data_IF_844909291667
#
_entry.id   IF_844909291667
#
_cell.length_a   1.000
_cell.length_b   1.000
_cell.length_c   1.000
_cell.angle_alpha   90.00
_cell.angle_beta   90.00
_cell.angle_gamma   90.00
#
_symmetry.space_group_name_H-M   'P 1'
#
loop_
_entity.id
_entity.type
_entity.pdbx_description
1 polymer ?
#
# COMPACT_ATOMS: atom_id res chain seq x y z
N UNK A 1 -2.20 29.50 36.92
CA UNK A 1 -1.55 29.19 35.46
C UNK A 1 -1.12 27.72 35.06
N UNK A 2 -1.74 26.76 35.03
CA UNK A 2 -1.40 25.44 34.73
C UNK A 2 -2.53 24.66 33.99
N UNK A 3 -3.66 25.51 33.28
CA UNK A 3 -4.23 25.08 32.60
C UNK A 3 -3.61 24.95 30.76
N UNK A 4 -2.78 25.79 30.73
CA UNK A 4 -1.92 25.64 29.02
C UNK A 4 -0.92 24.51 29.08
N UNK A 5 -0.12 23.77 30.37
CA UNK A 5 0.37 22.67 30.13
C UNK A 5 -0.49 21.36 29.73
N UNK A 6 -1.29 21.38 30.66
CA UNK A 6 -2.46 20.01 30.62
C UNK A 6 -2.87 19.87 28.88
N UNK A 7 -2.82 21.20 28.09
CA UNK A 7 -3.63 20.87 27.04
C UNK A 7 -2.35 20.84 26.02
N UNK A 8 -1.18 21.37 25.78
CA UNK A 8 0.04 20.95 25.34
C UNK A 8 -0.18 19.28 25.42
N UNK A 9 0.22 18.70 26.79
CA UNK A 9 0.93 17.80 27.02
C UNK A 9 -0.39 16.51 26.29
N UNK A 10 -1.80 16.73 26.28
CA UNK A 10 -2.89 15.80 25.80
C UNK A 10 -2.77 16.15 24.08
N UNK A 11 -2.24 16.93 23.57
CA UNK A 11 -1.99 17.66 21.91
C UNK A 11 -0.96 16.16 21.80
N UNK A 12 0.25 16.42 22.67
CA UNK A 12 1.58 16.02 22.19
C UNK A 12 1.26 14.36 22.59
N UNK A 13 0.23 13.96 23.32
CA UNK A 13 0.39 12.10 24.14
C UNK A 13 -0.47 11.99 22.10
N UNK A 14 -1.13 12.63 21.77
CA UNK A 14 -2.38 12.35 20.86
C UNK A 14 -1.51 12.30 19.80
N UNK A 15 -0.55 13.48 19.19
CA UNK A 15 0.26 13.35 18.34
C UNK A 15 1.12 12.32 18.34
N UNK A 16 2.19 11.94 19.69
CA UNK A 16 2.91 10.56 19.84
C UNK A 16 1.99 9.03 19.12
N UNK A 17 0.48 8.81 19.38
CA UNK A 17 -0.37 7.47 19.70
C UNK A 17 -0.65 7.76 17.88
N UNK A 18 -0.85 8.67 16.87
CA UNK A 18 -1.22 9.12 15.58
C UNK A 18 0.29 8.54 15.28
N UNK A 19 1.11 9.28 15.24
CA UNK A 19 2.70 9.22 14.89
C UNK A 19 3.07 7.43 14.89
N UNK A 20 2.59 7.01 16.07
CA UNK A 20 3.26 5.45 16.19
C UNK A 20 2.43 5.03 15.35
N UNK A 21 1.02 4.45 15.48
CA UNK A 21 0.07 3.84 14.30
C UNK A 21 0.42 4.21 12.94
N UNK A 22 0.99 5.78 12.19
CA UNK A 22 1.32 6.15 11.39
C UNK A 22 2.67 5.14 10.90
N UNK A 23 3.86 5.10 11.63
CA UNK A 23 4.84 4.81 11.31
C UNK A 23 4.19 3.22 11.35
N UNK A 24 3.55 2.51 12.09
CA UNK A 24 3.77 0.79 11.93
C UNK A 24 2.64 0.61 10.77
N UNK A 25 1.72 1.32 10.19
CA UNK A 25 0.93 1.01 9.01
C UNK A 25 1.95 1.50 7.53
N UNK A 26 2.91 2.60 7.58
CA UNK A 26 3.98 2.87 6.79
C UNK A 26 4.92 1.71 6.64
N UNK A 27 4.97 1.19 7.93
CA UNK A 27 6.26 0.35 7.68
C UNK A 27 5.26 -1.44 7.08
N UNK A 28 4.42 -1.28 7.70
CA UNK A 28 3.58 -2.52 7.26
C UNK A 28 3.55 -2.44 5.54
N UNK A 29 3.00 -1.62 4.73
CA UNK A 29 2.82 -1.25 3.47
C UNK A 29 4.42 -1.37 3.12
N UNK A 30 5.22 -1.12 3.34
CA UNK A 30 6.87 -1.07 3.15
C UNK A 30 7.47 -2.28 2.96
N UNK A 31 6.79 -2.88 3.98
CA UNK A 31 7.52 -4.63 3.79
C UNK A 31 6.38 -5.27 3.15
N UNK A 32 5.57 -5.02 2.87
CA UNK A 32 4.77 -5.79 1.82
C UNK A 32 4.86 -5.09 0.33
N UNK A 33 5.39 -3.79 0.12
CA UNK A 33 5.77 -4.03 -1.47
C UNK A 33 7.23 -4.02 -1.59
N UNK A 34 8.13 -4.05 -0.53
CA UNK A 34 9.36 -5.16 -0.74
C UNK A 34 8.70 -6.56 -1.26
N UNK A 35 8.35 -6.90 -0.65
CA UNK A 35 7.95 -8.52 -1.11
C UNK A 35 7.30 -8.55 -2.34
N UNK A 36 6.05 -7.67 -2.76
CA UNK A 36 5.27 -8.20 -4.25
C UNK A 36 6.65 -7.61 -5.08
N UNK A 37 7.42 -6.40 -4.75
CA UNK A 37 8.37 -6.24 -5.70
C UNK A 37 9.28 -7.38 -5.95
N UNK A 38 9.77 -8.06 -5.14
CA UNK A 38 10.98 -9.26 -5.13
C UNK A 38 10.32 -10.14 -5.82
N UNK A 39 8.58 -10.43 -5.52
CA UNK A 39 8.34 -11.63 -6.21
C UNK A 39 7.80 -11.34 -7.47
N UNK A 40 7.53 -9.75 -7.75
CA UNK A 40 7.75 -9.72 -9.41
C UNK A 40 8.40 -9.79 -10.08
N UNK A 41 9.49 -9.31 -9.51
CA UNK A 41 11.28 -9.33 -9.78
C UNK A 41 11.73 -10.94 -10.38
N UNK A 42 11.05 -11.46 -9.44
CA UNK A 42 11.52 -12.61 -9.24
C UNK A 42 10.37 -14.19 -10.34
N UNK A 43 9.53 -13.42 -10.42
CA UNK A 43 8.34 -14.44 -11.22
C UNK A 43 7.90 -14.03 -12.54
N UNK A 44 8.45 -14.67 -13.67
CA UNK A 44 7.95 -14.18 -14.49
C UNK A 44 6.71 -14.56 -14.95
N UNK A 45 5.61 -14.12 -15.46
CA UNK A 45 4.12 -14.64 -16.48
C UNK A 45 3.98 -15.36 -16.83
N UNK A 46 3.39 -16.65 -16.17
CA UNK A 46 2.89 -17.72 -17.12
C UNK A 46 1.53 -18.22 -15.92
N UNK A 47 1.32 -18.80 -17.73
CA UNK A 47 -0.19 -19.37 -17.84
C UNK A 47 -0.46 -20.82 -16.88
N UNK A 48 0.43 -20.77 -15.99
CA UNK A 48 0.17 -22.26 -14.95
C UNK A 48 -1.16 -21.67 -13.61
N UNK A 49 -1.34 -22.77 -13.44
CA UNK A 49 -2.31 -22.76 -11.94
C UNK A 49 -1.99 -22.19 -10.90
N UNK A 50 -0.66 -22.60 -10.90
CA UNK A 50 0.08 -22.34 -9.38
C UNK A 50 0.17 -20.24 -9.77
N UNK A 51 1.10 -19.92 -11.05
CA UNK A 51 1.02 -18.44 -11.17
C UNK A 51 -0.90 -17.94 -10.80
N UNK A 52 -1.59 -18.02 -10.73
CA UNK A 52 -2.95 -18.11 -11.25
C UNK A 52 -3.24 -17.63 -9.61
N UNK A 53 -3.28 -18.44 -9.32
CA UNK A 53 -3.51 -18.69 -7.76
C UNK A 53 -2.81 -17.77 -7.03
N UNK A 54 -1.72 -17.39 -7.17
CA UNK A 54 -1.19 -16.63 -6.57
C UNK A 54 -0.93 -15.36 -7.12
N UNK A 55 -1.47 -15.05 -8.24
CA UNK A 55 -1.73 -13.83 -8.72
C UNK A 55 -3.25 -13.47 -8.01
N UNK A 56 -3.92 -14.02 -7.88
CA UNK A 56 -5.54 -13.99 -7.09
C UNK A 56 -4.84 -13.45 -5.53
N UNK A 57 -3.80 -14.30 -4.83
CA UNK A 57 -3.38 -13.48 -3.32
C UNK A 57 -2.95 -12.52 -3.41
N UNK A 58 -1.98 -12.13 -4.37
CA UNK A 58 -1.34 -10.80 -4.85
C UNK A 58 -2.10 -9.70 -4.79
N UNK A 59 -3.84 -10.05 -5.27
CA UNK A 59 -5.17 -9.18 -5.78
C UNK A 59 -5.41 -8.79 -4.35
N UNK A 60 -5.80 -9.66 -3.89
CA UNK A 60 -6.16 -9.89 -2.25
C UNK A 60 -5.32 -9.05 -1.64
N UNK A 61 -4.38 -9.45 -1.10
CA UNK A 61 -3.60 -8.75 -0.10
C UNK A 61 -3.41 -7.33 -0.40
N UNK A 62 -3.31 -6.69 -2.44
CA UNK A 62 -3.24 -5.57 -2.62
C UNK A 62 -4.68 -4.43 -1.91
N UNK A 63 -6.09 -5.39 -1.97
CA UNK A 63 -7.28 -4.88 -1.43
C UNK A 63 -6.63 -4.81 -0.02
N UNK A 64 -6.30 -5.35 0.90
CA UNK A 64 -6.08 -5.22 1.84
C UNK A 64 -5.13 -4.67 2.89
N UNK A 65 -4.02 -3.94 1.66
CA UNK A 65 -3.31 -3.05 2.18
C UNK A 65 -3.72 -1.62 1.90
N UNK A 66 -4.95 -1.38 0.59
CA UNK A 66 -5.18 -0.48 0.43
C UNK A 66 -6.10 -0.06 1.47
N UNK A 67 -6.78 -0.56 2.12
CA UNK A 67 -7.39 -0.30 3.71
C UNK A 67 -6.28 -0.28 5.07
N UNK A 68 -5.05 -0.47 4.98
CA UNK A 68 -3.81 0.08 5.41
C UNK A 68 -3.46 1.66 5.19
N UNK A 69 -3.60 1.76 3.66
CA UNK A 69 -3.10 3.43 3.07
C UNK A 69 -4.33 4.03 3.19
N UNK A 70 -5.57 3.90 3.48
CA UNK A 70 -6.68 4.61 3.85
C UNK A 70 -6.60 4.81 5.43
N UNK A 71 -6.30 4.21 6.14
CA UNK A 71 -5.93 4.36 7.68
C UNK A 71 -4.54 5.45 7.70
N UNK A 72 -3.73 5.25 6.74
CA UNK A 72 -2.71 5.86 6.95
C UNK A 72 -2.69 7.40 6.62
N UNK A 73 -3.25 7.50 5.45
CA UNK A 73 -4.04 8.51 5.20
C UNK A 73 -5.04 9.51 6.22
N UNK A 74 -5.57 8.91 6.43
CA UNK A 74 -6.62 9.10 7.49
C UNK A 74 -5.97 9.77 8.59
N UNK A 75 -4.74 9.27 9.40
CA UNK A 75 -3.76 8.88 10.33
C UNK A 75 -2.66 10.58 10.14
N UNK A 76 -2.60 10.67 8.73
CA UNK A 76 -1.78 11.41 8.70
C UNK A 76 -2.48 12.68 8.54
N UNK A 77 -3.97 13.25 8.25
CA UNK A 77 -4.17 13.78 8.29
C UNK A 77 -4.67 13.94 9.73
N UNK A 78 -4.73 13.21 10.29
CA UNK A 78 -5.13 13.99 12.02
C UNK A 78 -3.98 14.65 12.34
N UNK A 79 -2.65 14.03 11.94
CA UNK A 79 -1.44 14.49 12.37
C UNK A 79 -1.31 15.95 12.44
N UNK A 80 -1.58 16.14 10.90
CA UNK A 80 -1.14 17.48 10.29
C UNK A 80 -2.54 18.33 10.67
N UNK A 81 -3.37 18.27 12.22
CA UNK A 81 -4.00 18.91 12.90
C UNK A 81 -3.73 19.62 13.64
N UNK A 82 -2.45 18.53 14.30
CA UNK A 82 -2.41 18.53 15.79
C UNK A 82 -0.53 18.92 15.34
N UNK A 83 0.06 18.69 14.05
CA UNK A 83 1.19 19.37 14.77
C UNK A 83 1.43 20.52 13.61
N UNK A 84 2.41 21.87 13.73
CA UNK A 84 2.61 22.64 13.16
C UNK A 84 2.86 22.81 11.75
N UNK A 85 2.66 23.76 10.98
CA UNK A 85 2.94 23.70 9.60
C UNK A 85 4.00 23.30 9.12
N UNK A 86 5.17 23.22 9.64
CA UNK A 86 6.86 22.96 9.29
C UNK A 86 6.65 21.74 8.98
N UNK A 87 5.89 20.91 9.69
CA UNK A 87 6.26 19.08 9.74
C UNK A 87 4.79 18.15 8.83
N UNK A 88 4.05 19.23 8.37
CA UNK A 88 3.17 19.18 7.02
C UNK A 88 3.64 18.25 5.67
N UNK A 89 4.55 19.19 5.71
CA UNK A 89 5.44 18.57 4.47
C UNK A 89 6.24 17.38 4.20
N UNK A 90 6.63 17.55 5.18
CA UNK A 90 7.38 15.65 5.80
C UNK A 90 6.09 14.60 6.04
N UNK A 91 5.06 15.16 6.35
CA UNK A 91 4.33 14.10 6.57
C UNK A 91 3.50 14.06 5.13
N UNK A 92 3.18 14.89 4.73
CA UNK A 92 2.51 14.52 3.27
C UNK A 92 3.51 14.19 2.29
N UNK A 93 4.68 14.31 1.97
CA UNK A 93 5.66 13.86 1.48
C UNK A 93 5.39 11.77 1.25
N UNK A 94 5.37 11.46 2.94
CA UNK A 94 5.65 10.35 3.19
C UNK A 94 4.24 9.56 2.80
N UNK A 95 3.28 10.01 3.73
CA UNK A 95 1.44 9.60 2.60
C UNK A 95 1.81 9.77 0.92
N UNK A 96 2.20 10.52 0.56
CA UNK A 96 2.31 10.66 -1.20
C UNK A 96 3.50 9.82 -1.49
N UNK A 97 4.20 9.32 -1.17
CA UNK A 97 5.25 8.62 -1.68
C UNK A 97 4.89 6.81 -1.12
N UNK A 98 4.15 6.55 -0.09
CA UNK A 98 3.55 5.59 0.17
C UNK A 98 2.52 5.31 -0.95
N UNK A 99 1.45 6.16 -0.61
CA UNK A 99 0.48 5.96 -1.97
C UNK A 99 1.03 6.04 -3.43
N UNK A 100 2.01 6.43 -3.71
CA UNK A 100 3.01 6.38 -5.49
C UNK A 100 3.37 4.92 -5.24
N UNK A 101 4.07 4.40 -4.14
CA UNK A 101 4.47 3.25 -4.59
C UNK A 101 3.70 2.29 -4.42
N UNK A 102 2.60 2.23 -3.61
CA UNK A 102 1.02 1.35 -4.36
C UNK A 102 0.48 1.19 -5.22
N UNK A 103 0.42 2.18 -5.84
CA UNK A 103 -0.22 2.23 -7.07
C UNK A 103 0.54 1.86 -7.93
N UNK A 104 2.10 2.12 -8.22
CA UNK A 104 3.03 0.71 -8.70
C UNK A 104 2.84 -0.12 -8.72
N UNK A 105 2.47 -1.15 -7.25
CA UNK A 105 2.99 -2.46 -6.98
C UNK A 105 1.66 -2.56 -7.57
N UNK A 106 0.50 -1.99 -7.63
CA UNK A 106 -1.06 -2.10 -8.21
C UNK A 106 -1.01 -2.38 -9.33
N UNK A 107 -0.15 -1.71 -10.48
CA UNK A 107 -0.26 -1.30 -11.87
C UNK A 107 0.66 -2.13 -12.40
N UNK A 108 1.62 -2.97 -11.92
CA UNK A 108 2.17 -4.18 -12.34
C UNK A 108 1.45 -5.60 -11.58
N UNK A 109 0.62 -5.60 -10.15
CA UNK A 109 0.28 -6.67 -10.26
C UNK A 109 -1.08 -6.69 -11.53
N UNK A 110 -1.56 -5.87 -11.67
CA UNK A 110 -2.72 -5.15 -12.54
C UNK A 110 -1.86 -6.08 -14.02
N UNK A 111 -0.90 -5.08 -14.62
CA UNK A 111 -0.67 -6.27 -15.89
C UNK A 111 -0.17 -7.35 -15.81
N UNK A 112 0.22 -7.70 -14.71
CA UNK A 112 1.00 -9.11 -15.15
C UNK A 112 -0.23 -9.96 -15.41
N UNK A 113 -1.56 -9.46 -14.58
CA UNK A 113 -2.75 -10.90 -14.52
C UNK A 113 -3.43 -10.23 -15.75
N UNK A 114 -3.48 -9.69 -16.32
CA UNK A 114 -4.02 -9.50 -17.54
C UNK A 114 -3.03 -10.28 -18.67
N UNK A 115 -1.46 -9.65 -18.28
CA UNK A 115 -0.35 -10.53 -19.52
C UNK A 115 -1.24 -12.01 -19.47
N UNK A 116 -1.33 -12.99 -18.57
CA UNK A 116 -1.12 -14.28 -18.28
C UNK A 116 -3.01 -14.52 -18.40
N UNK A 117 -4.06 -13.70 -18.39
CA UNK A 117 -4.92 -14.39 -18.90
C UNK A 117 -5.22 -14.00 -20.44
N UNK A 118 -4.17 -12.85 -21.10
CA UNK A 118 -4.37 -12.86 -22.49
C UNK A 118 -3.31 -14.45 -23.25
N UNK A 119 -2.34 -14.69 -22.00
CA UNK A 119 -1.74 -16.12 -22.56
C UNK A 119 -2.66 -17.14 -22.78
N UNK A 120 -3.56 -17.29 -21.55
CA UNK A 120 -4.55 -18.45 -21.33
C UNK A 120 -5.48 -18.09 -22.53
N UNK A 121 -6.36 -17.25 -22.93
CA UNK A 121 -7.07 -17.05 -24.10
C UNK A 121 -6.41 -17.51 -25.25
N UNK A 122 -4.97 -17.00 -25.58
CA UNK A 122 -4.30 -17.25 -26.92
C UNK A 122 -4.71 -19.21 -26.66
N UNK A 123 -3.86 -19.48 -25.67
CA UNK A 123 -4.06 -21.04 -25.69
C UNK A 123 -5.36 -21.49 -25.71
N UNK A 124 -6.59 -21.39 -25.31
CA UNK A 124 -7.63 -21.98 -25.40
C UNK A 124 -8.29 -21.45 -27.02
N UNK A 125 -8.35 -20.58 -27.64
CA UNK A 125 -8.02 -20.49 -28.86
C UNK A 125 -7.25 -20.91 -30.29
N UNK A 126 -6.77 -21.21 -30.13
CA UNK A 126 -5.05 -22.31 -30.94
C UNK A 126 -6.25 -23.78 -30.75
N UNK A 127 -6.62 -23.69 -29.49
CA UNK A 127 -7.09 -25.41 -28.94
C UNK A 127 -8.96 -25.84 -29.89
N UNK A 128 -9.71 -24.55 -29.48
CA UNK A 128 -10.88 -24.43 -30.35
C UNK A 128 -10.95 -24.49 -31.79
N UNK A 129 -9.53 -23.92 -31.95
CA UNK A 129 -9.21 -24.11 -33.96
C UNK A 129 -8.55 -25.04 -34.62
N UNK A 130 -8.55 -26.34 -34.08
CA UNK A 130 -8.00 -27.42 -34.36
C UNK A 130 -9.25 -28.52 -34.45
#
# INVERSE_FOLDING_TARGET
>A
MTASSGKALRTLEQALQLSTRFASSHDDVNQWLDGVEAELNNVEPDASPAYQERQKELKKVSAEKRLVLDTLNEVGSALLDLVPWRAREGLDRLVADANQRYRQADDTITQRVQLVQAAIQRSQQYEEAV
#
